data_IF_186258323589
#
_entry.id   IF_186258323589
#
_cell.length_a   1.000
_cell.length_b   1.000
_cell.length_c   1.000
_cell.angle_alpha   90.00
_cell.angle_beta   90.00
_cell.angle_gamma   90.00
#
_symmetry.space_group_name_H-M   'P 1'
#
loop_
_entity.id
_entity.type
_entity.pdbx_description
1 polymer ?
#
# COMPACT_ATOMS: atom_id res chain seq x y z
N UNK A 1 4.63 3.68 10.46
CA UNK A 1 5.57 2.48 9.92
C UNK A 1 5.53 2.31 8.67
N UNK A 2 5.17 2.78 7.19
CA UNK A 2 5.56 2.72 6.32
C UNK A 2 6.67 3.32 5.81
N UNK A 3 6.86 4.56 6.08
CA UNK A 3 7.95 5.17 6.07
C UNK A 3 8.91 5.08 6.96
N UNK A 4 9.26 4.36 7.38
CA UNK A 4 9.95 3.39 8.64
C UNK A 4 11.41 3.70 8.24
N UNK A 5 12.73 3.45 8.31
CA UNK A 5 14.00 3.19 8.08
C UNK A 5 14.01 1.92 7.79
N UNK A 6 13.60 1.09 9.13
CA UNK A 6 13.19 -0.85 9.35
C UNK A 6 12.77 -1.34 7.99
N UNK A 7 11.54 -0.70 7.62
CA UNK A 7 10.80 -0.99 6.97
C UNK A 7 11.30 -0.86 5.10
N UNK A 8 11.67 0.58 4.80
CA UNK A 8 12.53 0.84 3.41
C UNK A 8 13.70 0.37 3.33
N UNK A 9 14.88 -0.75 4.11
CA UNK A 9 15.48 -1.56 4.14
C UNK A 9 15.17 -3.02 3.72
N UNK A 10 13.87 -3.15 4.21
CA UNK A 10 13.28 -4.64 3.65
C UNK A 10 12.27 -4.42 2.64
N UNK A 11 11.22 -3.24 2.11
CA UNK A 11 10.98 -2.96 0.74
C UNK A 11 11.64 -1.45 0.20
N UNK A 12 12.32 -1.17 -0.58
CA UNK A 12 13.48 -0.72 -1.27
C UNK A 12 12.06 0.25 -2.26
N UNK A 13 11.72 -0.25 -2.91
CA UNK A 13 10.54 0.30 -3.70
C UNK A 13 9.14 0.92 -2.81
N UNK A 14 9.25 1.28 -1.77
CA UNK A 14 8.22 2.01 -1.01
C UNK A 14 9.21 3.30 -1.07
N UNK A 15 8.39 4.15 -1.78
CA UNK A 15 8.33 5.79 -1.63
C UNK A 15 8.38 6.28 -0.45
N UNK A 16 9.14 7.71 -0.30
CA UNK A 16 8.78 8.42 0.59
C UNK A 16 7.60 9.35 0.87
N UNK A 17 6.79 9.79 -0.22
CA UNK A 17 5.61 9.96 -0.48
C UNK A 17 4.25 9.14 0.07
N UNK A 18 3.51 9.23 1.00
CA UNK A 18 2.60 8.57 1.18
C UNK A 18 1.28 9.31 1.77
N UNK A 19 0.10 9.17 1.28
CA UNK A 19 -0.81 9.74 2.05
C UNK A 19 -1.87 8.79 1.99
N UNK A 20 -2.16 8.85 3.67
CA UNK A 20 -2.86 8.01 4.05
C UNK A 20 -4.53 8.46 4.56
N UNK A 21 -5.82 8.21 4.55
CA UNK A 21 -6.83 8.46 4.15
C UNK A 21 -7.72 7.43 4.91
N UNK A 22 -8.37 8.18 6.00
CA UNK A 22 -8.98 6.80 7.08
C UNK A 22 -10.70 7.58 7.13
N UNK A 23 -11.54 6.78 6.51
CA UNK A 23 -12.77 7.01 7.12
C UNK A 23 -13.29 5.88 7.38
N UNK A 24 -14.49 6.59 8.66
CA UNK A 24 -15.23 5.50 9.46
C UNK A 24 -16.42 5.84 9.42
N UNK A 25 -17.32 4.70 8.74
CA UNK A 25 -18.76 4.68 8.64
C UNK A 25 -19.62 3.16 10.45
N UNK A 26 -19.91 4.12 10.94
CA UNK A 26 -19.82 3.27 12.29
C UNK A 26 -18.99 1.97 12.71
N UNK A 27 -19.19 1.08 12.12
CA UNK A 27 -18.46 0.12 12.51
C UNK A 27 -17.19 -0.56 11.29
N UNK A 28 -17.99 0.26 10.70
CA UNK A 28 -16.54 -0.04 8.67
C UNK A 28 -15.85 0.87 8.90
N UNK A 29 -14.44 0.81 9.14
CA UNK A 29 -13.20 1.74 9.03
C UNK A 29 -12.56 1.42 7.16
N UNK A 30 -12.85 2.41 6.74
CA UNK A 30 -11.80 2.16 5.18
C UNK A 30 -10.61 2.79 5.35
N UNK A 31 -9.81 2.43 5.45
CA UNK A 31 -7.90 2.95 4.91
C UNK A 31 -7.60 2.57 3.37
N UNK A 32 -7.49 3.92 2.77
CA UNK A 32 -6.90 4.08 1.43
C UNK A 32 -5.47 4.45 1.45
N UNK A 33 -4.27 4.09 1.03
CA UNK A 33 -3.26 4.62 0.75
C UNK A 33 -2.62 4.86 -0.46
N UNK A 34 -2.39 5.83 -0.68
CA UNK A 34 -1.13 6.63 -1.85
C UNK A 34 0.13 6.57 -1.55
N UNK A 35 0.57 5.57 -2.68
CA UNK A 35 1.78 5.27 -1.81
C UNK A 35 2.83 5.15 -2.95
N UNK A 36 3.52 6.34 -2.87
CA UNK A 36 4.98 6.36 -4.08
C UNK A 36 5.44 5.06 -4.03
N UNK A 37 5.73 4.69 -5.47
CA UNK A 37 6.30 3.56 -5.76
C UNK A 37 8.23 3.65 -6.54
N UNK A 38 9.04 3.15 -5.80
CA UNK A 38 10.27 3.54 -6.90
C UNK A 38 10.79 2.33 -7.79
N UNK A 39 10.41 3.05 -8.89
CA UNK A 39 10.59 2.38 -10.04
C UNK A 39 12.02 1.09 -10.46
N UNK A 40 13.14 2.09 -9.96
CA UNK A 40 14.52 1.69 -9.59
C UNK A 40 14.52 -0.06 -9.38
N UNK A 41 13.13 -0.64 -8.01
CA UNK A 41 13.09 -1.74 -7.17
C UNK A 41 11.75 -2.34 -7.90
N UNK A 42 11.01 -2.14 -9.08
CA UNK A 42 10.16 -3.12 -9.93
C UNK A 42 10.16 -2.65 -11.28
N UNK A 43 11.11 -3.91 -11.73
CA UNK A 43 10.71 -3.94 -13.32
C UNK A 43 9.90 -4.25 -14.23
N UNK A 44 8.36 -4.55 -13.73
CA UNK A 44 7.67 -4.43 -14.68
C UNK A 44 5.92 -4.50 -13.78
N UNK A 45 4.92 -4.21 -14.63
CA UNK A 45 3.54 -4.14 -13.61
C UNK A 45 3.62 -5.25 -13.07
N UNK A 46 3.27 -6.51 -13.46
CA UNK A 46 3.32 -7.42 -12.72
C UNK A 46 3.96 -7.58 -11.28
N UNK A 47 5.05 -7.26 -11.26
CA UNK A 47 5.98 -7.02 -10.05
C UNK A 47 4.93 -5.58 -8.94
N UNK A 48 4.83 -4.60 -9.56
CA UNK A 48 4.35 -3.78 -8.98
C UNK A 48 3.04 -4.08 -8.39
N UNK A 49 1.99 -4.96 -8.87
CA UNK A 49 0.37 -5.55 -8.20
C UNK A 49 1.48 -6.24 -7.28
N UNK A 50 2.28 -7.38 -7.38
CA UNK A 50 2.40 -8.13 -6.41
C UNK A 50 2.73 -7.27 -5.02
N UNK A 51 3.66 -6.44 -5.48
CA UNK A 51 4.29 -5.35 -4.35
C UNK A 51 3.29 -5.00 -3.63
N UNK A 52 2.35 -4.20 -4.30
CA UNK A 52 0.50 -3.93 -3.87
C UNK A 52 0.14 -4.82 -2.86
N UNK A 53 0.20 -5.88 -3.50
CA UNK A 53 -0.85 -6.75 -2.32
C UNK A 53 0.34 -7.28 -1.42
N UNK A 54 1.25 -7.40 -1.41
CA UNK A 54 1.99 -7.46 -0.65
C UNK A 54 1.84 -6.38 1.05
N UNK A 55 2.18 -4.94 0.68
CA UNK A 55 1.73 -3.82 1.37
C UNK A 55 0.73 -4.07 1.45
N UNK A 56 -0.57 -4.52 1.00
CA UNK A 56 -2.28 -4.46 1.93
C UNK A 56 -1.87 -6.10 2.91
N UNK A 57 -1.47 -6.98 2.48
CA UNK A 57 -1.30 -7.94 3.39
C UNK A 57 -0.70 -7.71 4.66
N UNK A 58 0.81 -7.40 4.39
CA UNK A 58 1.32 -6.35 5.45
C UNK A 58 0.72 -5.25 6.66
N UNK A 59 -0.35 -4.51 5.85
CA UNK A 59 -1.12 -3.52 6.82
C UNK A 59 -2.35 -4.27 7.60
N UNK A 60 -2.85 -5.42 6.79
CA UNK A 60 -3.81 -6.51 7.64
C UNK A 60 -3.25 -6.82 8.50
N UNK A 61 -1.97 -7.45 8.32
CA UNK A 61 -1.37 -8.10 9.62
C UNK A 61 -1.03 -7.76 10.36
N UNK A 62 -0.26 -6.73 10.55
CA UNK A 62 -0.42 -5.13 11.19
C UNK A 62 -1.15 -4.47 12.46
N UNK A 63 -2.36 -4.62 11.35
CA UNK A 63 -3.25 -3.37 12.02
C UNK A 63 -4.63 -4.10 12.60
N UNK A 64 -4.72 -5.31 11.78
CA UNK A 64 -5.89 -6.00 12.25
C UNK A 64 -6.69 -5.88 10.60
N UNK A 65 -7.27 -7.03 10.00
CA UNK A 65 -8.56 -7.21 9.05
C UNK A 65 -9.87 -7.36 9.08
N UNK A 66 -10.74 -7.43 10.33
CA UNK A 66 -11.97 -7.85 11.06
C UNK A 66 -12.16 -5.87 11.04
N UNK A 67 -13.57 -5.28 10.37
CA UNK A 67 -13.73 -4.06 10.58
C UNK A 67 -13.00 -2.93 9.45
N UNK A 68 -11.87 -3.60 9.19
CA UNK A 68 -10.86 -2.58 8.24
C UNK A 68 -10.34 -3.22 7.15
N UNK A 69 -11.15 -2.23 5.66
CA UNK A 69 -11.24 -2.20 4.36
C UNK A 69 -9.33 -1.68 3.82
N UNK A 70 -8.22 -1.89 3.58
CA UNK A 70 -6.85 -1.25 3.01
C UNK A 70 -7.28 -1.71 1.51
N UNK A 71 -7.39 -0.42 0.72
CA UNK A 71 -6.90 0.01 -0.26
C UNK A 71 -5.61 0.66 -0.53
N UNK A 72 -4.86 0.41 -1.71
CA UNK A 72 -3.52 0.78 -2.20
C UNK A 72 -3.43 1.53 -3.39
N UNK A 73 -3.54 2.20 -3.90
CA UNK A 73 -3.37 3.35 -4.84
C UNK A 73 -4.57 2.95 -6.22
N UNK A 74 -5.92 3.05 -5.35
CA UNK A 74 -6.65 3.02 -5.86
C UNK A 74 -7.22 3.79 -7.59
N UNK A 75 -6.23 4.76 -7.83
CA UNK A 75 -6.07 5.28 -8.78
C UNK A 75 -5.51 4.76 -10.09
N UNK A 76 -5.36 3.72 -9.93
CA UNK A 76 -4.19 3.17 -10.65
C UNK A 76 -4.99 2.33 -11.57
N UNK A 77 -4.61 2.15 -12.77
CA UNK A 77 -5.27 1.69 -14.45
C UNK A 77 -4.48 0.40 -14.98
N UNK A 78 -4.23 -0.66 -14.44
CA UNK A 78 -3.31 -1.42 -14.48
C UNK A 78 -3.35 -1.57 -15.93
N UNK A 79 -4.47 -1.72 -17.31
CA UNK A 79 -5.35 -1.75 -18.52
C UNK A 79 -4.41 -0.74 -19.15
N UNK A 80 -4.13 0.28 -18.53
CA UNK A 80 -3.50 1.52 -19.20
C UNK A 80 -1.73 1.39 -18.97
N UNK A 81 -1.64 0.85 -18.26
CA UNK A 81 -0.02 0.94 -18.03
C UNK A 81 0.49 1.27 -16.57
#
# INVERSE_FOLDING_TARGET
>A
FLNSDKLNKQYPAIGRDIKVMGARIRDNTTITIALATVDKYVENIKEYITFKEQITEMLKDKFGSCDIDYYVNTADDVERG
#
